data_IF_562223493263
#
_entry.id   IF_562223493263
#
_cell.length_a   1.000
_cell.length_b   1.000
_cell.length_c   1.000
_cell.angle_alpha   90.00
_cell.angle_beta   90.00
_cell.angle_gamma   90.00
#
_symmetry.space_group_name_H-M   'P 1'
#
loop_
_entity.id
_entity.type
_entity.pdbx_description
1 polymer ?
#
# COMPACT_ATOMS: atom_id res chain seq x y z
N UNK A 1 3.72 17.42 5.99
CA UNK A 1 4.40 16.67 5.45
C UNK A 1 5.87 16.85 5.03
N UNK A 2 6.50 15.68 6.17
CA UNK A 2 7.61 16.37 6.60
C UNK A 2 8.88 14.98 5.43
N UNK A 3 10.19 15.47 4.66
CA UNK A 3 10.81 14.94 3.56
C UNK A 3 12.37 15.14 3.74
N UNK A 4 12.49 14.47 4.57
CA UNK A 4 14.05 14.57 4.56
C UNK A 4 15.22 14.26 3.43
N UNK A 5 16.23 14.56 3.18
CA UNK A 5 16.90 13.80 2.27
C UNK A 5 17.20 12.46 1.90
N UNK A 6 17.02 11.66 2.84
CA UNK A 6 17.35 9.90 3.15
C UNK A 6 16.23 9.66 2.54
N UNK A 7 15.33 10.17 1.64
CA UNK A 7 14.26 9.61 0.91
C UNK A 7 13.06 8.35 1.94
N UNK A 8 12.68 9.15 3.70
CA UNK A 8 11.79 9.22 4.67
C UNK A 8 10.48 10.14 4.47
N UNK A 9 9.76 9.63 3.95
CA UNK A 9 8.39 10.11 4.11
C UNK A 9 7.71 9.70 5.50
N UNK A 10 6.92 10.99 6.22
CA UNK A 10 5.90 10.12 7.53
C UNK A 10 4.96 11.17 7.46
N UNK A 11 4.10 10.57 7.72
CA UNK A 11 1.96 11.36 8.14
C UNK A 11 1.66 11.05 8.60
N UNK A 12 0.53 11.60 9.20
CA UNK A 12 -0.42 11.34 9.98
C UNK A 12 -1.68 11.66 9.26
N UNK A 13 -2.87 11.36 9.41
CA UNK A 13 -4.43 11.64 9.42
C UNK A 13 -5.01 11.52 10.65
N UNK A 14 -5.99 12.30 10.41
CA UNK A 14 -7.41 12.24 11.21
C UNK A 14 -8.43 12.63 10.45
N UNK A 15 -9.87 11.73 10.82
CA UNK A 15 -11.18 11.99 10.21
C UNK A 15 -12.05 11.62 11.33
N UNK A 16 -12.86 12.62 11.46
CA UNK A 16 -14.38 12.79 12.17
C UNK A 16 -15.37 12.74 11.26
N UNK A 17 -16.03 10.95 12.02
CA UNK A 17 -17.19 10.89 11.02
C UNK A 17 -18.66 11.44 12.11
N UNK A 18 -19.20 12.28 11.37
CA UNK A 18 -20.41 12.82 12.27
C UNK A 18 -21.67 12.02 11.91
N UNK A 19 -21.78 11.18 11.16
CA UNK A 19 -22.82 10.14 10.42
C UNK A 19 -22.93 9.03 11.43
N UNK A 20 -24.18 7.97 11.97
CA UNK A 20 -24.41 7.08 12.63
C UNK A 20 -23.31 7.17 14.02
N UNK A 21 -23.35 8.12 14.58
CA UNK A 21 -22.75 8.06 16.06
C UNK A 21 -21.51 8.67 15.61
N UNK A 22 -21.09 9.77 16.72
CA UNK A 22 -19.74 10.29 16.37
C UNK A 22 -18.68 9.34 16.36
N UNK A 23 -17.51 9.04 15.30
CA UNK A 23 -16.30 8.02 15.98
C UNK A 23 -15.40 8.80 15.06
N UNK A 24 -14.11 8.39 15.92
CA UNK A 24 -12.96 9.40 14.84
C UNK A 24 -12.03 8.43 14.24
N UNK A 25 -11.33 8.55 13.09
CA UNK A 25 -10.32 7.63 12.66
C UNK A 25 -8.78 8.32 13.02
N UNK A 26 -7.68 8.05 13.09
CA UNK A 26 -6.52 8.35 13.39
C UNK A 26 -6.07 7.28 12.48
N UNK A 27 -5.19 7.30 11.58
CA UNK A 27 -3.64 7.26 10.77
C UNK A 27 -3.02 7.82 11.15
N UNK A 28 -0.98 6.94 11.01
CA UNK A 28 -0.10 7.14 10.68
C UNK A 28 0.76 6.27 9.54
N UNK A 29 1.25 6.96 8.34
CA UNK A 29 2.01 6.36 7.81
C UNK A 29 3.49 6.94 7.79
N UNK A 30 4.41 5.84 7.08
CA UNK A 30 5.33 5.61 6.90
C UNK A 30 6.26 5.09 5.58
N UNK A 31 6.97 6.09 4.89
CA UNK A 31 7.55 5.59 3.62
C UNK A 31 9.07 5.76 3.30
N UNK A 32 10.00 4.66 2.86
CA UNK A 32 11.01 4.66 2.81
C UNK A 32 11.89 4.45 1.36
N UNK A 33 12.52 4.80 0.95
CA UNK A 33 12.87 4.61 -0.38
C UNK A 33 14.54 5.14 -0.20
N UNK A 34 15.58 4.16 0.31
CA UNK A 34 17.05 4.67 0.52
C UNK A 34 17.42 4.78 -1.35
N UNK A 35 17.94 5.64 -1.66
CA UNK A 35 18.60 6.26 -2.92
C UNK A 35 19.61 5.40 -3.19
N UNK A 36 20.67 4.69 -2.34
CA UNK A 36 21.37 3.76 -3.35
C UNK A 36 20.98 2.12 -2.62
N UNK A 37 19.76 2.26 -2.93
CA UNK A 37 19.29 0.39 -2.84
C UNK A 37 17.86 0.70 -3.40
N UNK A 38 17.74 -0.57 -4.06
CA UNK A 38 16.31 -0.43 -5.02
C UNK A 38 15.19 -0.97 -4.29
N UNK A 39 15.25 -0.84 -2.74
CA UNK A 39 14.15 -1.22 -2.03
C UNK A 39 13.20 -0.11 -1.83
N UNK A 40 11.76 -0.35 -1.48
CA UNK A 40 10.82 0.73 -1.05
C UNK A 40 9.96 -0.01 0.36
N UNK A 41 9.86 0.69 1.25
CA UNK A 41 9.34 -0.10 2.27
C UNK A 41 8.26 0.79 2.29
N UNK A 42 7.24 0.69 3.00
CA UNK A 42 6.01 1.99 3.23
C UNK A 42 5.26 0.45 4.40
N UNK A 43 4.78 1.84 5.70
CA UNK A 43 4.21 0.79 6.69
C UNK A 43 2.55 2.18 6.57
N UNK A 44 1.49 1.52 6.95
CA UNK A 44 0.51 2.35 7.68
C UNK A 44 -0.03 1.81 8.56
N UNK A 45 -0.52 2.60 9.77
CA UNK A 45 -1.41 2.29 11.22
C UNK A 45 -2.91 2.95 11.38
N UNK A 46 -3.46 2.58 11.43
CA UNK A 46 -4.75 3.33 11.23
C UNK A 46 -5.60 2.56 12.78
N UNK A 47 -6.23 3.19 13.82
CA UNK A 47 -6.43 3.28 14.78
C UNK A 47 -8.62 3.66 14.54
N UNK A 48 -9.65 3.38 15.04
CA UNK A 48 -10.90 3.68 15.37
C UNK A 48 -11.60 2.74 16.55
N UNK A 49 -12.82 3.39 17.09
CA UNK A 49 -13.38 2.41 17.44
C UNK A 49 -13.95 1.00 17.32
N UNK A 50 -14.37 0.90 16.02
CA UNK A 50 -14.21 0.01 15.54
C UNK A 50 -13.06 -1.11 15.17
N UNK A 51 -12.04 -0.50 15.47
CA UNK A 51 -10.56 -1.62 15.41
C UNK A 51 -9.74 -1.13 15.29
N UNK A 52 -8.27 -1.36 15.13
CA UNK A 52 -6.85 -0.87 14.36
C UNK A 52 -6.48 -2.04 13.59
N UNK A 53 -5.10 -1.45 13.10
CA UNK A 53 -5.14 -2.46 12.36
C UNK A 53 -3.34 -1.55 11.56
N UNK A 54 -2.83 -2.50 10.91
CA UNK A 54 -1.19 -2.08 10.08
C UNK A 54 -1.14 -2.91 9.28
N UNK A 55 -0.30 -2.19 8.48
CA UNK A 55 0.39 -3.12 7.17
C UNK A 55 2.06 -2.99 7.13
N UNK A 56 2.57 -3.35 6.39
CA UNK A 56 3.60 -3.04 6.05
C UNK A 56 4.18 -4.07 5.12
N UNK A 57 4.38 -3.51 3.67
CA UNK A 57 4.83 -3.64 2.43
C UNK A 57 6.61 -3.04 2.19
N UNK A 58 7.02 -4.28 1.48
CA UNK A 58 8.33 -3.93 1.12
C UNK A 58 8.46 -4.41 -0.83
N UNK A 59 9.07 -3.59 -1.09
CA UNK A 59 8.92 -3.90 -2.80
C UNK A 59 10.71 -3.22 -3.42
N UNK A 60 11.27 -4.51 -4.10
CA UNK A 60 12.28 -4.74 -4.23
C UNK A 60 12.70 -5.21 -5.47
N UNK A 61 13.16 -3.64 -6.55
CA UNK A 61 13.78 -3.80 -7.92
C UNK A 61 14.64 -5.22 -8.04
N UNK A 62 14.18 -6.38 -8.29
CA UNK A 62 15.19 -7.08 -9.00
C UNK A 62 16.62 -6.92 -9.59
N UNK A 63 16.58 -6.03 -10.44
CA UNK A 63 18.22 -5.53 -11.33
C UNK A 63 17.85 -4.21 -10.97
N UNK A 64 18.12 -2.98 -10.51
CA UNK A 64 18.53 -1.94 -10.56
C UNK A 64 20.20 -1.79 -11.54
N UNK A 65 20.21 -2.20 -12.40
CA UNK A 65 21.70 -1.75 -13.24
C UNK A 65 21.24 -0.12 -14.03
N UNK A 66 21.80 0.67 -13.42
CA UNK A 66 21.93 1.91 -14.53
C UNK A 66 22.25 1.40 -15.99
N UNK A 67 20.85 1.21 -16.90
CA UNK A 67 21.65 0.97 -17.96
C UNK A 67 21.39 -0.09 -18.89
N UNK A 68 20.75 -1.19 -17.79
CA UNK A 68 20.23 -2.50 -18.27
C UNK A 68 18.87 -2.09 -18.59
N UNK A 69 18.24 -2.35 -19.95
CA UNK A 69 17.06 -2.72 -20.95
C UNK A 69 16.58 -3.84 -20.39
N UNK A 70 16.79 -4.62 -19.84
CA UNK A 70 16.41 -6.08 -19.63
C UNK A 70 15.40 -6.01 -18.89
N UNK A 71 14.29 -7.68 -19.06
CA UNK A 71 13.20 -7.72 -18.58
C UNK A 71 13.36 -8.11 -17.16
N UNK A 72 14.49 -8.11 -16.71
CA UNK A 72 14.60 -8.19 -15.16
C UNK A 72 14.62 -6.94 -14.61
N UNK A 73 15.24 -5.98 -15.39
CA UNK A 73 15.20 -4.47 -14.39
C UNK A 73 14.05 -3.84 -14.62
N UNK A 74 12.80 -4.80 -15.48
CA UNK A 74 11.66 -4.61 -15.41
C UNK A 74 10.46 -5.12 -14.34
N UNK A 75 11.14 -5.75 -13.28
CA UNK A 75 10.56 -6.85 -12.62
C UNK A 75 11.12 -6.23 -11.01
N UNK A 76 9.90 -6.51 -10.14
CA UNK A 76 9.99 -6.08 -8.52
C UNK A 76 8.84 -6.97 -8.17
N UNK A 77 9.41 -7.51 -7.19
CA UNK A 77 9.20 -7.99 -6.03
C UNK A 77 8.14 -7.46 -5.24
N UNK A 78 7.12 -7.88 -4.50
CA UNK A 78 6.56 -7.25 -3.31
C UNK A 78 6.09 -8.25 -2.50
N UNK A 79 6.40 -8.04 -1.11
CA UNK A 79 5.37 -8.74 0.37
C UNK A 79 5.11 -7.71 0.89
N UNK A 80 4.34 -7.79 1.89
CA UNK A 80 3.17 -7.38 2.48
C UNK A 80 2.80 -8.37 3.47
N UNK A 81 2.77 -7.98 5.01
CA UNK A 81 2.02 -8.26 6.35
C UNK A 81 1.35 -7.33 6.02
N UNK A 82 0.12 -7.74 7.00
CA UNK A 82 -1.26 -6.79 7.13
C UNK A 82 -1.81 -7.66 8.27
N UNK A 83 -2.37 -6.63 9.60
CA UNK A 83 -2.84 -6.87 10.78
C UNK A 83 -4.13 -6.39 11.03
N UNK A 84 -5.18 -6.88 11.04
CA UNK A 84 -6.10 -6.31 12.18
C UNK A 84 -6.78 -6.76 13.05
N UNK A 85 -7.00 -5.98 14.39
CA UNK A 85 -7.67 -6.30 15.47
C UNK A 85 -9.19 -5.91 15.32
N UNK A 86 -9.85 -6.26 15.53
CA UNK A 86 -11.38 -6.07 16.28
C UNK A 86 -11.27 -5.22 17.00
N UNK A 87 -12.45 -4.21 17.36
CA UNK A 87 -12.65 -3.26 18.25
C UNK A 87 -13.78 -3.68 18.72
N UNK A 88 -14.62 -2.19 19.08
CA UNK A 88 -15.95 -2.88 19.37
C UNK A 88 -16.88 -1.91 18.06
N UNK A 89 -18.00 -3.05 17.58
CA UNK A 89 -18.80 -2.94 16.87
C UNK A 89 -19.02 -1.80 16.62
N UNK A 90 -19.55 -1.27 15.18
CA UNK A 90 -19.91 0.32 15.08
C UNK A 90 -20.94 0.00 14.23
N UNK A 91 -22.70 0.30 14.27
CA UNK A 91 -23.54 -0.42 13.29
C UNK A 91 -22.72 0.46 12.06
N UNK A 92 -23.79 -0.42 10.94
CA UNK A 92 -23.41 -0.22 9.66
C UNK A 92 -21.70 -0.29 9.10
N UNK A 93 -20.89 -0.74 10.11
CA UNK A 93 -19.29 -1.09 9.62
C UNK A 93 -18.98 -2.05 8.91
N UNK A 94 -18.53 -1.64 7.87
CA UNK A 94 -17.87 -2.80 6.85
C UNK A 94 -16.13 -3.66 6.90
N UNK A 95 -16.21 -3.06 8.65
CA UNK A 95 -14.86 -3.52 9.21
C UNK A 95 -14.90 -5.42 9.27
N UNK A 96 -13.61 -6.27 9.41
CA UNK A 96 -13.65 -7.68 9.68
C UNK A 96 -14.43 -7.79 10.98
N UNK A 97 -15.05 -8.92 10.90
CA UNK A 97 -16.29 -9.52 11.90
C UNK A 97 -15.13 -10.42 13.11
N UNK A 98 -14.25 -10.63 12.71
CA UNK A 98 -12.64 -10.66 13.69
C UNK A 98 -11.27 -10.31 13.77
N UNK A 99 -10.38 -10.53 14.15
CA UNK A 99 -9.09 -10.27 13.85
C UNK A 99 -8.65 -11.06 12.56
N UNK A 100 -8.13 -10.12 12.07
CA UNK A 100 -7.45 -10.78 10.35
C UNK A 100 -5.79 -10.77 10.77
N UNK A 101 -5.25 -11.69 9.78
CA UNK A 101 -3.97 -11.81 9.90
C UNK A 101 -3.23 -11.93 8.22
N UNK A 102 -2.74 -11.19 7.18
CA UNK A 102 -2.62 -11.65 5.89
C UNK A 102 -1.00 -11.11 5.40
N UNK A 103 -0.49 -12.64 4.49
CA UNK A 103 0.59 -12.02 4.18
C UNK A 103 0.05 -12.28 2.83
N UNK A 104 0.81 -11.22 1.86
CA UNK A 104 0.72 -11.28 0.25
C UNK A 104 2.17 -11.21 -0.16
N UNK A 105 2.17 -11.92 -1.15
CA UNK A 105 3.45 -11.87 -2.09
C UNK A 105 2.99 -11.59 -3.74
N UNK A 106 3.61 -10.73 -4.28
CA UNK A 106 3.63 -10.28 -5.49
C UNK A 106 4.63 -10.12 -6.51
N UNK A 107 4.33 -10.02 -7.51
CA UNK A 107 5.34 -9.16 -8.82
C UNK A 107 4.54 -8.32 -9.19
N UNK A 108 5.30 -7.26 -10.28
CA UNK A 108 5.28 -6.31 -10.65
C UNK A 108 6.12 -6.06 -12.11
N UNK A 109 5.13 -6.09 -13.28
CA UNK A 109 6.16 -6.49 -14.02
C UNK A 109 6.04 -4.41 -15.37
N UNK A 110 7.28 -4.13 -15.40
CA UNK A 110 6.93 -2.79 -15.48
C UNK A 110 7.14 -2.71 -17.09
N UNK A 111 6.02 -2.67 -18.01
CA UNK A 111 5.76 -1.99 -19.46
C UNK A 111 6.27 -1.08 -20.12
N UNK A 112 6.59 -0.36 -21.37
CA UNK A 112 6.81 0.82 -22.01
C UNK A 112 5.41 1.43 -21.49
N UNK A 113 5.71 2.87 -21.75
CA UNK A 113 4.24 3.80 -21.64
C UNK A 113 3.67 3.47 -20.24
N UNK A 114 4.25 3.63 -19.20
CA UNK A 114 3.85 3.02 -17.87
C UNK A 114 2.28 2.50 -17.69
N UNK A 115 2.70 1.21 -18.40
CA UNK A 115 1.90 0.02 -18.07
C UNK A 115 2.53 -0.70 -16.82
N UNK A 116 1.89 -1.18 -16.15
CA UNK A 116 2.17 -1.94 -15.29
C UNK A 116 1.19 -3.05 -15.13
N UNK A 117 2.04 -4.46 -14.83
CA UNK A 117 0.90 -5.66 -15.18
C UNK A 117 1.76 -5.76 -12.86
N UNK A 118 0.73 -6.44 -12.56
CA UNK A 118 0.53 -6.91 -11.01
C UNK A 118 0.32 -8.62 -10.93
N UNK A 119 0.67 -9.29 -10.49
CA UNK A 119 0.02 -10.50 -9.79
C UNK A 119 0.45 -10.71 -8.43
N UNK A 120 -0.18 -11.09 -7.54
CA UNK A 120 -0.28 -11.55 -6.28
C UNK A 120 -0.94 -12.84 -5.42
N UNK A 121 -0.16 -13.34 -4.66
CA UNK A 121 -0.88 -14.46 -3.77
C UNK A 121 -0.82 -13.94 -2.64
N UNK A 122 -1.94 -14.00 -1.91
CA UNK A 122 -1.92 -13.47 -0.38
C UNK A 122 -2.10 -14.82 0.64
N UNK A 123 -2.47 -14.55 1.44
CA UNK A 123 -3.08 -15.42 2.40
C UNK A 123 -3.90 -15.14 3.81
N UNK A 124 -5.00 -15.12 4.21
CA UNK A 124 -5.43 -14.54 5.06
C UNK A 124 -5.96 -15.73 6.14
N UNK A 125 -5.63 -15.47 7.17
CA UNK A 125 -5.83 -16.17 8.47
C UNK A 125 -6.73 -15.54 9.67
N UNK A 126 -7.77 -15.83 9.86
CA UNK A 126 -8.97 -15.92 10.91
C UNK A 126 -9.30 -16.45 11.59
N UNK A 127 -10.45 -16.28 12.79
CA UNK A 127 -11.11 -17.26 13.55
C UNK A 127 -12.35 -17.78 13.11
N UNK A 128 -12.59 -16.79 11.76
CA UNK A 128 -13.85 -17.44 11.19
C UNK A 128 -13.16 -18.08 9.93
N UNK A 129 -12.39 -18.24 9.69
CA UNK A 129 -11.49 -19.03 8.62
C UNK A 129 -10.06 -18.75 7.98
N UNK A 130 -10.09 -19.34 7.00
CA UNK A 130 -8.64 -18.77 6.33
C UNK A 130 -8.74 -18.87 5.09
N UNK A 131 -9.01 -17.98 4.10
CA UNK A 131 -8.42 -17.71 2.61
C UNK A 131 -7.72 -17.69 1.90
N UNK A 132 -7.16 -18.31 0.71
CA UNK A 132 -6.07 -17.89 -0.28
C UNK A 132 -6.84 -16.65 -1.42
N UNK A 133 -6.22 -15.54 -1.52
CA UNK A 133 -6.49 -14.32 -1.99
C UNK A 133 -5.40 -14.27 -3.30
N UNK A 134 -6.05 -14.09 -4.69
CA UNK A 134 -5.08 -14.07 -5.84
C UNK A 134 -5.67 -12.66 -6.31
N UNK A 135 -4.58 -11.98 -7.04
CA UNK A 135 -5.16 -10.85 -7.45
C UNK A 135 -3.96 -10.72 -8.61
N UNK A 136 -4.84 -10.00 -9.45
CA UNK A 136 -4.35 -9.67 -11.28
C UNK A 136 -4.92 -8.17 -11.58
N UNK A 137 -3.50 -7.09 -11.98
CA UNK A 137 -4.08 -6.27 -11.67
C UNK A 137 -3.34 -5.99 -13.19
N UNK A 138 -3.77 -4.49 -14.03
CA UNK A 138 -3.29 -3.99 -15.11
C UNK A 138 -3.21 -2.97 -14.68
N UNK A 139 -2.47 -1.64 -14.61
CA UNK A 139 -2.63 -0.54 -14.01
C UNK A 139 -1.93 0.37 -15.21
N UNK A 140 -2.01 1.18 -15.92
CA UNK A 140 -1.76 2.57 -16.82
C UNK A 140 -2.21 3.93 -15.81
N UNK A 141 -1.05 4.62 -16.26
CA UNK A 141 -0.42 5.96 -15.69
C UNK A 141 -0.39 6.22 -17.02
N UNK A 142 -1.25 7.47 -16.82
CA UNK A 142 -1.90 8.83 -18.00
C UNK A 142 -1.44 10.08 -17.07
N UNK A 143 -0.98 11.07 -17.73
CA UNK A 143 -0.66 11.91 -17.40
C UNK A 143 -1.61 13.21 -18.45
N UNK A 144 -2.45 13.85 -17.89
CA UNK A 144 -3.31 14.59 -18.21
C UNK A 144 -2.85 16.47 -18.33
N UNK A 145 -2.33 17.13 -19.11
CA UNK A 145 -1.76 18.58 -18.51
C UNK A 145 -2.89 19.09 -18.69
N UNK A 146 -3.34 19.41 -16.82
CA UNK A 146 -4.73 19.75 -16.63
C UNK A 146 -5.13 21.54 -17.26
N UNK A 147 -3.78 21.88 -17.66
CA UNK A 147 -3.77 23.36 -17.96
C UNK A 147 -2.21 23.55 -18.96
N UNK A 148 -2.98 24.19 -20.64
CA UNK A 148 -2.10 24.86 -21.34
C UNK A 148 -1.09 25.74 -20.67
N UNK A 149 -0.14 25.58 -20.05
CA UNK A 149 1.08 26.84 -19.80
C UNK A 149 0.97 28.22 -20.69
N UNK A 150 0.56 29.17 -20.47
CA UNK A 150 1.41 30.19 -20.73
C UNK A 150 2.64 29.92 -21.54
N UNK A 151 2.84 29.86 -22.63
CA UNK A 151 4.41 30.52 -23.09
C UNK A 151 4.52 31.94 -23.50
N UNK A 152 4.80 32.39 -22.41
CA UNK A 152 5.72 33.66 -22.44
C UNK A 152 7.68 33.51 -23.04
#
# INVERSE_FOLDING_TARGET
MFMPNAGIEVGASYQRFLQNGDFNVAGTYFAWQPPQIPLDVRAEYAHSPGGQGYWLEGAMHIAKSRGTTTWLGRLQTVARVQQYFKGTPIPQDVLPAADVNQFDFGLNYYLPHDVRLNGSYGRQYSSLGNANIWNVQIAYRFLFPAWPGEHK
#
